data_IF_522433737784
#
_entry.id   IF_522433737784
#
_cell.length_a   1.000
_cell.length_b   1.000
_cell.length_c   1.000
_cell.angle_alpha   90.00
_cell.angle_beta   90.00
_cell.angle_gamma   90.00
#
_symmetry.space_group_name_H-M   'P 1'
#
loop_
_entity.id
_entity.type
_entity.pdbx_description
1 polymer ?
#
# COMPACT_ATOMS: atom_id res chain seq x y z
N UNK A 1 29.19 15.43 10.67
CA UNK A 1 30.22 15.08 10.88
C UNK A 1 30.90 13.85 9.91
N UNK A 2 31.61 13.99 9.29
CA UNK A 2 32.03 12.51 8.33
C UNK A 2 33.32 12.07 8.92
N UNK A 3 33.74 10.74 8.73
CA UNK A 3 34.19 10.03 9.40
C UNK A 3 34.86 9.19 8.16
N UNK A 4 36.33 8.92 8.02
CA UNK A 4 36.79 8.39 6.81
C UNK A 4 37.98 7.10 7.29
N UNK A 5 37.82 6.27 6.62
CA UNK A 5 39.55 5.63 6.70
C UNK A 5 40.47 5.56 6.24
N UNK A 6 41.42 6.28 6.85
CA UNK A 6 42.97 6.36 5.91
C UNK A 6 44.06 5.19 5.70
N UNK A 7 44.97 5.50 5.30
CA UNK A 7 45.90 4.73 5.93
C UNK A 7 47.00 4.54 7.25
N UNK A 8 46.37 6.18 7.79
CA UNK A 8 46.65 6.01 9.21
C UNK A 8 45.89 5.54 10.00
N UNK A 9 44.74 5.14 9.64
CA UNK A 9 43.60 4.73 10.67
C UNK A 9 41.98 5.61 10.54
N UNK A 10 41.39 5.64 10.97
CA UNK A 10 39.62 6.90 10.93
C UNK A 10 40.25 8.28 11.17
N UNK A 11 39.74 8.99 10.49
CA UNK A 11 39.85 10.48 10.90
C UNK A 11 38.49 10.37 10.52
N UNK A 12 38.39 11.69 11.86
CA UNK A 12 37.06 12.65 11.62
C UNK A 12 37.28 13.88 11.13
N UNK A 13 35.93 14.87 10.24
CA UNK A 13 36.39 16.16 9.94
C UNK A 13 34.83 16.26 9.78
N UNK A 14 35.00 17.56 10.33
CA UNK A 14 33.67 18.72 10.15
C UNK A 14 33.21 18.80 8.88
N UNK A 15 31.72 19.08 8.29
CA UNK A 15 31.29 19.13 7.15
C UNK A 15 30.54 20.05 7.34
N UNK A 16 30.22 20.42 6.74
CA UNK A 16 28.88 21.86 6.38
C UNK A 16 27.46 20.94 6.34
N UNK A 17 26.19 21.38 6.59
CA UNK A 17 25.52 20.79 5.72
C UNK A 17 25.06 20.91 4.38
N UNK A 18 25.53 22.08 3.42
CA UNK A 18 25.58 21.81 2.21
C UNK A 18 26.38 20.98 1.56
N UNK A 19 27.50 20.52 2.34
CA UNK A 19 28.62 19.57 1.41
C UNK A 19 27.74 17.89 2.21
N UNK A 20 27.50 17.89 2.82
CA UNK A 20 26.28 16.60 3.20
C UNK A 20 25.09 16.39 2.61
N UNK A 21 24.39 17.64 2.49
CA UNK A 21 23.34 17.04 1.75
C UNK A 21 23.80 17.16 -0.02
N UNK A 22 24.92 17.53 -0.11
CA UNK A 22 25.30 17.54 -1.77
C UNK A 22 25.59 15.74 -1.91
N UNK A 23 26.27 15.48 -0.81
CA UNK A 23 26.70 13.92 -0.95
C UNK A 23 25.97 12.94 -0.56
N UNK A 24 24.91 13.40 -0.01
CA UNK A 24 23.95 12.44 0.23
C UNK A 24 22.65 12.40 -0.97
N UNK A 25 22.58 13.65 -1.55
CA UNK A 25 21.34 13.82 -2.57
C UNK A 25 21.98 12.54 -4.02
N UNK A 26 24.03 12.59 -4.31
CA UNK A 26 24.37 12.44 -4.79
C UNK A 26 24.35 10.88 -4.56
N UNK A 27 23.91 10.07 -3.67
CA UNK A 27 24.11 8.58 -3.20
C UNK A 27 23.15 7.56 -4.00
N UNK A 28 21.81 7.81 -4.76
CA UNK A 28 21.16 7.37 -5.13
C UNK A 28 22.14 7.54 -6.94
N UNK A 29 23.18 8.31 -7.17
CA UNK A 29 23.46 7.97 -8.34
C UNK A 29 25.06 7.73 -8.27
N UNK A 30 25.75 7.22 -6.95
CA UNK A 30 26.98 6.88 -6.83
C UNK A 30 27.12 5.91 -6.35
N UNK A 31 26.01 5.18 -5.59
CA UNK A 31 26.14 3.78 -4.44
C UNK A 31 25.47 2.22 -5.88
N UNK A 32 26.08 1.43 -5.88
CA UNK A 32 25.75 0.02 -6.16
C UNK A 32 24.73 -0.19 -5.46
N UNK A 33 23.62 -0.96 -5.34
CA UNK A 33 22.77 -1.61 -4.96
C UNK A 33 21.66 -2.71 -5.39
N UNK A 34 21.44 -3.73 -4.90
CA UNK A 34 20.40 -4.96 -5.34
C UNK A 34 19.37 -4.07 -5.30
N UNK A 35 18.92 -3.51 -4.20
CA UNK A 35 17.55 -3.00 -3.85
C UNK A 35 17.49 -1.38 -3.16
N UNK A 36 17.11 -0.39 -4.04
CA UNK A 36 17.15 0.92 -2.94
C UNK A 36 15.22 1.56 -2.40
N UNK A 37 15.13 1.82 -1.37
CA UNK A 37 14.02 1.96 -1.09
C UNK A 37 14.44 3.73 -0.30
N UNK A 38 13.83 4.29 -1.44
CA UNK A 38 14.03 6.30 -1.18
C UNK A 38 12.69 5.98 0.16
N UNK A 39 13.24 6.46 1.20
CA UNK A 39 12.09 6.21 2.50
C UNK A 39 12.16 7.86 3.23
N UNK A 40 12.92 8.79 2.63
CA UNK A 40 12.90 10.59 2.76
C UNK A 40 13.71 10.99 1.48
N UNK A 41 14.16 12.09 1.63
CA UNK A 41 14.90 12.98 1.02
C UNK A 41 13.90 14.11 0.15
N UNK A 42 14.27 14.98 -0.69
CA UNK A 42 13.78 15.67 -1.44
C UNK A 42 13.24 15.09 -2.50
N UNK A 43 11.57 15.55 -2.51
CA UNK A 43 10.56 15.53 -4.05
C UNK A 43 11.23 15.42 -5.01
N UNK A 44 11.05 14.82 -6.11
CA UNK A 44 11.89 14.69 -7.46
C UNK A 44 13.41 14.64 -7.93
N UNK A 45 13.90 14.11 -6.67
CA UNK A 45 15.53 13.52 -6.68
C UNK A 45 15.55 13.23 -7.70
N UNK A 46 14.73 11.94 -8.49
CA UNK A 46 15.51 11.60 -9.72
C UNK A 46 14.15 12.08 -10.52
N UNK A 47 14.42 12.66 -11.65
CA UNK A 47 13.86 13.58 -12.29
C UNK A 47 14.23 13.11 -14.15
N UNK A 48 13.72 14.23 -14.74
CA UNK A 48 13.47 13.49 -16.49
C UNK A 48 15.14 14.11 -16.64
N UNK A 49 15.46 14.77 -16.12
CA UNK A 49 17.04 15.90 -16.77
C UNK A 49 18.06 14.49 -16.05
N UNK A 50 17.40 14.16 -14.91
CA UNK A 50 18.92 13.23 -14.07
C UNK A 50 18.80 11.66 -14.38
N UNK A 51 17.75 11.24 -14.53
CA UNK A 51 17.53 9.79 -14.20
C UNK A 51 18.84 8.91 -14.94
N UNK A 52 19.07 9.24 -15.83
CA UNK A 52 20.29 8.28 -16.60
C UNK A 52 21.49 8.59 -15.97
N UNK A 53 21.78 9.10 -14.90
CA UNK A 53 22.54 9.28 -13.74
C UNK A 53 22.62 8.12 -13.00
N UNK A 54 21.15 7.47 -13.18
CA UNK A 54 21.00 6.48 -12.46
C UNK A 54 21.67 5.11 -12.40
N UNK A 55 21.87 4.95 -14.00
CA UNK A 55 22.04 3.84 -15.10
C UNK A 55 24.31 3.86 -14.90
N UNK A 56 24.56 2.59 -14.77
CA UNK A 56 26.27 2.33 -15.06
C UNK A 56 26.21 2.61 -16.44
N UNK A 57 27.73 2.52 -16.68
CA UNK A 57 28.12 2.91 -18.23
C UNK A 57 27.42 1.82 -19.23
N UNK A 58 27.13 0.50 -18.82
CA UNK A 58 26.46 -0.32 -19.83
C UNK A 58 25.06 -0.26 -19.73
N UNK A 59 24.56 0.96 -19.51
CA UNK A 59 23.21 0.78 -19.16
C UNK A 59 22.52 -0.08 -18.09
N UNK A 60 22.79 -0.38 -17.20
CA UNK A 60 22.30 -1.14 -16.70
C UNK A 60 21.85 -0.54 -15.29
N UNK A 61 20.77 -0.42 -14.70
CA UNK A 61 20.52 0.58 -13.63
C UNK A 61 21.58 0.18 -12.61
N UNK A 62 22.20 1.27 -11.68
CA UNK A 62 22.40 1.31 -10.28
C UNK A 62 22.20 0.39 -9.23
N UNK A 63 20.35 0.17 -9.38
CA UNK A 63 19.89 -0.21 -8.42
C UNK A 63 18.64 -1.37 -9.25
N UNK A 64 18.77 -2.65 -9.59
CA UNK A 64 17.82 -3.25 -10.05
C UNK A 64 16.59 -2.85 -9.91
N UNK A 65 15.79 -2.83 -8.40
CA UNK A 65 15.12 -2.82 -7.94
C UNK A 65 14.88 -1.38 -6.96
N UNK A 66 13.77 -0.89 -7.45
CA UNK A 66 13.28 0.37 -6.31
C UNK A 66 11.80 0.29 -5.54
N UNK A 67 11.69 0.49 -4.25
CA UNK A 67 10.45 0.22 -3.50
C UNK A 67 10.39 1.75 -3.03
N UNK A 68 9.45 2.76 -3.26
CA UNK A 68 9.02 3.93 -3.27
C UNK A 68 8.89 4.16 -1.77
N UNK A 69 9.43 4.46 -0.58
CA UNK A 69 8.49 4.17 0.45
C UNK A 69 8.56 6.04 0.34
N UNK A 70 9.16 6.94 0.22
CA UNK A 70 8.54 8.25 0.56
C UNK A 70 7.76 8.83 -1.38
N UNK A 71 6.95 9.71 -0.97
CA UNK A 71 5.99 10.37 -1.45
C UNK A 71 6.39 11.29 -2.53
N UNK A 72 6.75 11.12 -3.79
CA UNK A 72 7.46 11.83 -5.35
C UNK A 72 8.87 11.63 -5.39
N UNK A 73 9.30 10.92 -4.54
CA UNK A 73 10.76 11.03 -4.99
C UNK A 73 11.52 10.79 -6.26
N UNK A 74 10.94 10.28 -7.21
CA UNK A 74 10.95 10.16 -8.46
C UNK A 74 9.93 10.51 -9.60
N UNK A 75 10.38 11.29 -10.16
CA UNK A 75 9.15 11.85 -11.27
C UNK A 75 8.78 10.78 -12.15
N UNK A 76 7.26 11.14 -12.57
CA UNK A 76 6.56 10.55 -13.48
C UNK A 76 7.15 9.77 -15.01
N UNK A 77 8.19 11.20 -15.37
CA UNK A 77 8.75 10.64 -16.57
C UNK A 77 10.40 9.95 -16.61
N UNK A 78 10.59 10.28 -14.72
CA UNK A 78 11.68 9.19 -15.11
C UNK A 78 11.56 7.69 -14.40
N UNK A 79 10.39 7.88 -14.04
CA UNK A 79 9.76 6.13 -13.66
C UNK A 79 9.58 5.41 -14.93
N UNK A 80 9.00 6.28 -16.09
CA UNK A 80 9.01 5.80 -17.27
C UNK A 80 10.50 5.02 -17.88
N UNK A 81 11.26 5.91 -17.81
CA UNK A 81 12.73 5.68 -18.44
C UNK A 81 13.34 4.89 -17.52
N UNK A 82 13.41 4.62 -16.31
CA UNK A 82 14.00 3.45 -15.51
C UNK A 82 13.52 2.48 -15.64
N UNK A 83 12.23 2.13 -15.85
CA UNK A 83 11.46 1.00 -15.53
C UNK A 83 11.52 0.15 -17.56
N UNK A 84 11.58 1.24 -18.55
CA UNK A 84 11.88 1.06 -19.78
C UNK A 84 13.50 0.52 -19.79
N UNK A 85 14.69 0.96 -18.76
CA UNK A 85 15.96 0.48 -18.67
C UNK A 85 15.98 -0.90 -17.66
N UNK A 86 14.79 -1.61 -17.83
CA UNK A 86 14.92 -2.62 -17.13
C UNK A 86 14.60 -2.59 -14.99
N UNK A 87 14.92 -1.63 -14.94
CA UNK A 87 14.53 -1.30 -13.58
C UNK A 87 13.12 -1.77 -13.09
N UNK A 88 12.97 -2.53 -11.71
CA UNK A 88 11.82 -2.99 -11.22
C UNK A 88 10.99 -1.70 -10.30
N UNK A 89 9.89 -1.16 -10.55
CA UNK A 89 9.32 0.22 -9.27
C UNK A 89 8.34 0.06 -8.88
N UNK A 90 8.47 -0.52 -7.72
CA UNK A 90 6.93 -0.34 -6.93
C UNK A 90 6.97 1.25 -6.26
N UNK A 91 5.71 1.90 -7.04
CA UNK A 91 5.73 3.05 -6.79
C UNK A 91 5.09 3.43 -5.14
N UNK A 92 5.46 4.29 -4.66
CA UNK A 92 5.04 5.13 -3.64
C UNK A 92 3.43 4.85 -3.00
N UNK A 93 2.83 5.14 -3.81
CA UNK A 93 1.16 4.96 -3.69
C UNK A 93 0.53 3.18 -3.21
N UNK A 94 1.93 2.05 -3.98
CA UNK A 94 1.58 1.15 -3.15
C UNK A 94 2.78 0.32 -2.25
N UNK A 95 3.54 1.08 -1.98
CA UNK A 95 4.74 0.63 -1.17
C UNK A 95 4.29 1.02 0.10
N UNK A 96 3.98 2.75 0.36
CA UNK A 96 4.21 3.52 1.93
C UNK A 96 2.80 3.36 2.21
N UNK A 97 1.53 2.70 1.65
CA UNK A 97 0.08 2.39 2.62
C UNK A 97 -0.12 2.12 3.51
N UNK A 98 1.11 1.27 4.51
CA UNK A 98 1.24 0.41 5.37
C UNK A 98 0.80 1.79 6.81
N UNK A 99 1.57 2.90 6.48
CA UNK A 99 0.98 3.87 7.91
C UNK A 99 -0.07 4.58 7.88
N UNK A 100 -1.44 5.02 6.74
CA UNK A 100 -2.50 4.87 6.43
C UNK A 100 -3.39 3.88 7.29
N UNK A 101 -2.95 2.51 6.33
CA UNK A 101 -3.78 0.97 7.19
C UNK A 101 -3.34 1.13 8.43
N UNK A 102 -2.14 1.58 9.51
CA UNK A 102 -2.79 1.10 10.68
C UNK A 102 -3.13 2.48 11.42
N UNK A 103 -3.13 3.42 11.32
CA UNK A 103 -4.08 4.86 11.41
C UNK A 103 -5.69 4.37 11.22
N UNK A 104 -6.19 3.01 10.49
CA UNK A 104 -7.21 3.20 10.52
C UNK A 104 -7.61 1.90 11.80
N UNK A 105 -6.45 0.87 12.02
CA UNK A 105 -6.84 0.36 13.20
C UNK A 105 -6.74 0.60 14.29
N UNK A 106 -5.56 2.38 14.86
CA UNK A 106 -5.33 3.26 16.07
C UNK A 106 -6.93 3.29 16.23
N UNK A 107 -7.72 4.04 14.96
CA UNK A 107 -8.84 4.78 15.26
C UNK A 107 -9.70 3.27 15.55
N UNK A 108 -9.41 1.91 15.04
CA UNK A 108 -10.80 1.32 15.45
C UNK A 108 -10.64 1.16 16.89
N UNK A 109 -8.97 0.55 17.78
CA UNK A 109 -8.47 0.28 18.94
C UNK A 109 -9.14 1.39 19.50
N UNK A 110 -8.89 2.78 19.34
CA UNK A 110 -9.47 3.78 19.94
C UNK A 110 -11.57 3.37 20.77
N UNK A 111 -11.96 3.08 19.57
CA UNK A 111 -13.50 2.87 19.64
C UNK A 111 -13.99 1.85 20.27
N UNK A 112 -13.14 0.69 20.42
CA UNK A 112 -13.23 -0.37 21.11
C UNK A 112 -12.75 -0.85 22.19
N UNK A 113 -11.68 -0.18 22.89
CA UNK A 113 -11.28 -0.38 23.92
C UNK A 113 -10.75 1.13 24.80
N UNK A 114 -10.73 1.33 25.96
CA UNK A 114 -10.10 2.09 26.55
C UNK A 114 -8.61 2.49 26.41
N UNK A 115 -8.46 3.15 27.09
CA UNK A 115 -6.48 3.96 27.01
C UNK A 115 -6.06 2.69 27.96
N UNK A 116 -6.54 2.60 29.18
CA UNK A 116 -6.22 1.35 29.70
C UNK A 116 -5.59 -0.26 29.26
N UNK A 117 -7.13 -0.91 28.98
CA UNK A 117 -7.57 -1.59 28.07
C UNK A 117 -6.57 -1.86 26.83
N UNK A 118 -6.28 -0.89 26.36
CA UNK A 118 -5.25 -0.99 25.30
C UNK A 118 -4.03 -0.77 25.65
N UNK A 119 -3.79 -0.23 26.80
CA UNK A 119 -2.19 -0.73 27.10
C UNK A 119 -2.12 -1.77 27.86
N UNK A 120 -2.84 -2.91 28.33
CA UNK A 120 -2.89 -4.24 28.92
C UNK A 120 -2.62 -5.01 28.09
N UNK A 121 -2.99 -4.53 26.35
CA UNK A 121 -3.03 -5.85 25.44
C UNK A 121 -2.16 -5.05 23.77
N UNK A 122 -1.38 -3.91 24.59
CA UNK A 122 -1.09 -3.34 23.31
C UNK A 122 -0.09 -4.32 21.93
N UNK A 123 0.49 -5.08 23.42
CA UNK A 123 1.59 -5.69 22.48
C UNK A 123 0.86 -6.48 21.58
N UNK A 124 0.01 -7.57 22.24
CA UNK A 124 -0.60 -8.60 21.27
C UNK A 124 -1.57 -8.09 19.85
N UNK A 125 -2.52 -6.43 20.51
CA UNK A 125 -3.09 -6.19 19.41
C UNK A 125 -1.97 -5.36 18.44
N UNK A 126 -0.99 -5.19 18.35
CA UNK A 126 0.44 -4.41 17.69
C UNK A 126 0.84 -5.81 16.70
N UNK A 127 1.02 -6.61 17.44
CA UNK A 127 1.14 -7.59 16.49
C UNK A 127 0.11 -7.78 15.61
N UNK A 128 -0.68 -8.52 15.87
CA UNK A 128 -1.65 -8.51 15.19
C UNK A 128 -2.29 -7.73 13.75
N UNK A 129 -2.06 -6.20 14.28
CA UNK A 129 -1.74 -5.13 12.93
C UNK A 129 -1.34 -5.43 12.19
N UNK A 130 0.14 -5.35 12.35
CA UNK A 130 1.19 -5.99 11.99
C UNK A 130 1.20 -7.04 10.67
N UNK A 131 0.88 -8.41 11.44
CA UNK A 131 0.41 -9.41 10.70
C UNK A 131 -0.72 -8.81 9.43
N UNK A 132 -1.41 -8.14 9.51
CA UNK A 132 -2.69 -7.56 8.56
C UNK A 132 -1.70 -6.84 7.54
N UNK A 133 -1.06 -5.85 8.23
CA UNK A 133 -0.13 -4.93 7.40
C UNK A 133 0.77 -5.67 6.43
N UNK A 134 1.42 -6.67 6.99
CA UNK A 134 2.54 -7.40 6.01
C UNK A 134 1.54 -8.35 5.19
N UNK A 135 0.23 -8.55 5.15
CA UNK A 135 -0.10 -9.41 4.16
C UNK A 135 -0.96 -8.35 2.94
N UNK A 136 -1.42 -7.30 3.59
CA UNK A 136 -1.64 -6.39 2.31
C UNK A 136 -0.60 -6.02 1.42
N UNK A 137 0.49 -5.49 2.46
CA UNK A 137 1.48 -5.05 1.45
C UNK A 137 2.17 -6.75 0.25
N UNK A 138 2.13 -7.81 0.44
CA UNK A 138 2.33 -8.87 -0.04
C UNK A 138 1.24 -9.27 -0.71
N UNK A 139 -0.35 -9.17 -0.44
CA UNK A 139 -1.08 -9.00 -1.64
C UNK A 139 -1.05 -8.39 -2.78
N UNK A 140 -0.90 -6.78 -2.48
CA UNK A 140 -1.07 -5.87 -3.31
C UNK A 140 0.41 -6.04 -4.13
N UNK A 141 1.87 -6.24 -3.63
CA UNK A 141 2.59 -6.77 -4.53
C UNK A 141 2.58 -7.79 -5.52
N UNK A 142 1.69 -9.08 -4.81
CA UNK A 142 1.85 -10.16 -5.54
C UNK A 142 1.24 -10.09 -6.88
N UNK A 143 -0.09 -9.03 -6.72
CA UNK A 143 -0.88 -8.70 -7.63
C UNK A 143 -0.21 -7.81 -8.90
N UNK A 144 0.44 -7.15 -8.58
CA UNK A 144 1.33 -5.85 -9.14
C UNK A 144 2.33 -7.30 -10.18
N UNK A 145 2.76 -8.16 -9.33
CA UNK A 145 3.58 -9.01 -10.38
C UNK A 145 3.01 -9.93 -11.12
N UNK A 146 1.82 -10.44 -11.11
CA UNK A 146 0.99 -11.05 -11.71
C UNK A 146 0.65 -10.34 -12.76
N UNK A 147 -0.21 -9.43 -12.47
CA UNK A 147 -0.68 -8.19 -13.97
C UNK A 147 0.85 -8.08 -14.88
N UNK A 148 2.03 -7.94 -14.21
CA UNK A 148 2.97 -7.67 -15.04
C UNK A 148 3.20 -8.71 -15.91
N UNK A 149 3.29 -9.82 -15.76
CA UNK A 149 3.57 -11.26 -16.22
C UNK A 149 2.31 -11.46 -17.09
N UNK A 150 1.42 -11.59 -17.02
CA UNK A 150 -0.21 -11.44 -17.43
C UNK A 150 0.20 -10.58 -18.80
N UNK A 151 0.29 -9.10 -18.35
CA UNK A 151 0.81 -8.59 -19.48
C UNK A 151 1.91 -9.32 -20.46
N UNK A 152 2.59 -9.53 -20.44
CA UNK A 152 3.86 -10.18 -21.08
C UNK A 152 5.11 -9.30 -20.66
N UNK A 153 5.10 -8.90 -19.73
CA UNK A 153 6.06 -7.95 -19.02
C UNK A 153 6.10 -6.56 -20.13
N UNK A 154 4.41 -6.15 -20.46
CA UNK A 154 4.27 -4.93 -21.40
C UNK A 154 4.14 -3.86 -20.77
N UNK A 155 2.97 -3.71 -19.27
CA UNK A 155 2.24 -2.80 -18.92
C UNK A 155 3.55 -2.66 -17.98
N UNK A 156 3.64 -1.27 -17.51
CA UNK A 156 4.63 -1.00 -16.14
C UNK A 156 3.76 -1.46 -15.03
N UNK A 157 5.18 -1.26 -14.10
CA UNK A 157 4.67 -1.67 -12.25
C UNK A 157 3.53 -0.19 -12.11
N UNK A 158 4.53 0.89 -11.98
CA UNK A 158 3.51 1.72 -11.62
C UNK A 158 2.08 2.03 -12.64
N UNK A 159 2.15 1.63 -13.57
CA UNK A 159 0.56 1.62 -13.90
C UNK A 159 -0.36 0.52 -13.52
N UNK A 160 0.13 -0.44 -13.60
CA UNK A 160 -0.47 -1.70 -12.90
C UNK A 160 -0.95 -1.25 -11.31
N UNK A 161 0.06 -0.69 -10.91
CA UNK A 161 -0.38 -0.11 -9.20
C UNK A 161 -1.46 1.01 -9.31
N UNK A 162 -1.41 2.01 -9.96
CA UNK A 162 -2.33 2.84 -10.67
C UNK A 162 -3.69 1.99 -10.97
N UNK A 163 -3.74 1.71 -11.54
CA UNK A 163 -4.89 1.14 -11.88
C UNK A 163 -5.79 -0.31 -10.98
N UNK A 164 -4.88 -0.65 -10.44
CA UNK A 164 -5.21 -1.45 -9.03
C UNK A 164 -5.81 -0.57 -7.97
N UNK A 165 -5.26 0.81 -7.87
CA UNK A 165 -5.62 1.91 -6.64
C UNK A 165 -6.97 2.44 -7.36
N UNK A 166 -7.29 3.03 -8.43
CA UNK A 166 -8.20 3.12 -8.71
C UNK A 166 -9.44 2.17 -9.36
N UNK A 167 -9.19 0.70 -9.36
CA UNK A 167 -10.37 -0.29 -9.23
C UNK A 167 -11.01 -0.70 -7.55
N UNK A 168 -9.89 -0.22 -6.39
CA UNK A 168 -10.10 -0.56 -5.35
C UNK A 168 -11.26 0.92 -4.66
N UNK A 169 -10.53 1.74 -5.13
CA UNK A 169 -11.02 2.59 -4.80
C UNK A 169 -13.00 2.88 -5.39
N UNK A 170 -12.62 2.55 -6.73
CA UNK A 170 -13.92 2.56 -7.58
C UNK A 170 -15.04 1.75 -6.38
N UNK A 171 -14.78 0.57 -6.28
CA UNK A 171 -15.49 -0.85 -5.81
C UNK A 171 -15.70 0.21 -4.15
N UNK A 172 -15.02 0.85 -3.30
CA UNK A 172 -14.97 1.15 -2.32
C UNK A 172 -15.97 2.10 -2.00
N UNK A 173 -15.86 3.31 -3.13
CA UNK A 173 -16.99 4.14 -3.36
C UNK A 173 -18.43 3.64 -3.28
N UNK A 174 -18.70 2.94 -4.40
CA UNK A 174 -19.55 1.99 -4.61
C UNK A 174 -20.21 1.17 -3.35
N UNK A 175 -19.35 0.23 -2.26
CA UNK A 175 -20.00 -0.37 -1.60
C UNK A 175 -20.45 0.48 -0.21
N UNK A 176 -19.54 1.80 -0.15
CA UNK A 176 -19.87 2.39 1.15
C UNK A 176 -20.82 3.09 1.03
N UNK A 177 -20.85 3.49 -0.49
CA UNK A 177 -22.53 3.92 -0.52
C UNK A 177 -23.68 3.45 0.03
N UNK A 178 -23.48 1.98 -0.71
CA UNK A 178 -24.19 0.56 -0.38
C UNK A 178 -24.84 0.49 1.05
N UNK A 179 -23.68 0.58 1.93
CA UNK A 179 -23.76 -0.26 3.47
C UNK A 179 -24.06 0.88 3.83
N UNK A 180 -23.87 2.43 3.81
CA UNK A 180 -24.07 3.63 4.29
C UNK A 180 -26.01 3.51 4.16
N UNK A 181 -26.63 3.15 2.57
CA UNK A 181 -28.06 2.87 2.99
C UNK A 181 -28.78 2.43 3.43
N UNK A 182 -27.57 1.03 3.28
CA UNK A 182 -28.60 -0.26 4.31
C UNK A 182 -27.73 -0.48 5.51
N UNK A 183 -27.99 -0.03 6.36
CA UNK A 183 -26.95 -0.17 7.86
C UNK A 183 -27.20 -1.79 8.46
N UNK A 184 -28.72 -1.58 8.44
CA UNK A 184 -29.33 -3.27 8.85
C UNK A 184 -28.61 -4.63 8.34
N UNK A 185 -27.78 -4.34 6.86
CA UNK A 185 -27.06 -5.52 6.47
C UNK A 185 -25.84 -5.47 7.32
N UNK A 186 -24.91 -4.59 7.70
CA UNK A 186 -23.99 -4.70 8.53
C UNK A 186 -23.33 -5.82 9.72
N UNK A 187 -24.35 -5.74 10.31
CA UNK A 187 -24.12 -6.86 11.55
C UNK A 187 -25.46 -8.08 11.20
N UNK A 188 -25.37 -8.28 10.11
CA UNK A 188 -26.05 -9.59 9.37
C UNK A 188 -25.05 -10.36 8.78
N UNK A 189 -25.06 -11.63 8.79
CA UNK A 189 -24.64 -12.75 7.98
C UNK A 189 -25.00 -12.51 6.44
N UNK A 190 -23.69 -12.63 5.26
CA UNK A 190 -22.05 -12.87 5.74
C UNK A 190 -21.29 -11.35 6.11
N UNK A 191 -22.13 -10.70 6.21
CA UNK A 191 -21.27 -9.11 6.19
C UNK A 191 -20.77 -8.81 7.55
N UNK A 192 -21.11 -9.21 8.65
CA UNK A 192 -20.85 -9.66 9.40
C UNK A 192 -18.79 -10.43 10.03
N UNK A 193 -19.29 -11.64 9.05
CA UNK A 193 -18.23 -12.23 8.83
C UNK A 193 -17.16 -11.40 8.19
N UNK A 194 -17.51 -10.40 7.29
CA UNK A 194 -16.29 -9.80 6.87
C UNK A 194 -15.86 -8.87 7.65
N UNK A 195 -16.42 -8.39 8.36
CA UNK A 195 -16.15 -7.38 8.93
C UNK A 195 -15.04 -7.66 10.50
N UNK A 196 -15.72 -9.35 10.62
CA UNK A 196 -14.49 -9.68 11.74
C UNK A 196 -13.18 -10.55 11.36
N UNK A 197 -13.02 -10.37 9.93
CA UNK A 197 -12.02 -10.99 9.24
C UNK A 197 -11.25 -9.33 8.30
N UNK A 198 -11.55 -8.83 8.99
CA UNK A 198 -10.90 -7.20 8.54
C UNK A 198 -10.36 -6.74 9.71
N UNK A 199 -10.83 -7.47 10.76
CA UNK A 199 -10.05 -6.82 12.41
C UNK A 199 -8.70 -7.50 12.50
N UNK A 200 -8.44 -7.13 13.84
CA UNK A 200 -6.88 -8.29 14.71
C UNK A 200 -7.71 -9.14 14.90
N UNK A 201 -6.76 -10.46 15.01
CA UNK A 201 -7.00 -11.49 15.42
C UNK A 201 -7.71 -11.08 17.06
N UNK A 202 -7.17 -10.57 17.88
CA UNK A 202 -6.97 -9.92 19.02
C UNK A 202 -8.59 -9.77 18.96
N UNK A 203 -9.23 -8.76 18.01
CA UNK A 203 -10.76 -8.66 18.20
C UNK A 203 -11.86 -9.67 18.59
N UNK A 204 -11.43 -10.93 17.29
CA UNK A 204 -12.59 -11.32 17.01
C UNK A 204 -12.26 -12.65 18.22
N UNK A 205 -10.76 -13.06 18.97
CA UNK A 205 -10.45 -13.97 19.91
C UNK A 205 -10.77 -13.53 21.38
N UNK A 206 -11.17 -12.07 21.58
CA UNK A 206 -11.49 -11.75 23.01
C UNK A 206 -13.33 -11.42 23.24
N UNK A 207 -13.95 -12.19 23.40
CA UNK A 207 -15.47 -12.40 23.38
C UNK A 207 -16.02 -10.64 23.93
N UNK A 208 -14.72 -10.27 24.82
CA UNK A 208 -15.16 -8.42 24.95
C UNK A 208 -15.55 -7.99 24.04
N UNK A 209 -14.10 -7.65 23.77
CA UNK A 209 -13.71 -6.85 22.29
C UNK A 209 -14.71 -6.70 21.28
N UNK A 210 -14.99 -8.17 21.03
CA UNK A 210 -16.41 -8.63 19.85
C UNK A 210 -17.28 -8.24 20.18
N UNK A 211 -18.00 -8.07 21.10
CA UNK A 211 -19.29 -8.07 21.54
C UNK A 211 -19.21 -6.47 21.04
N UNK A 212 -17.86 -5.82 21.28
CA UNK A 212 -18.04 -4.34 21.08
C UNK A 212 -18.49 -3.83 20.11
N UNK A 213 -17.89 -4.64 18.45
CA UNK A 213 -17.83 -4.47 17.79
C UNK A 213 -19.10 -3.80 17.06
N UNK A 214 -20.18 -4.38 17.79
CA UNK A 214 -21.93 -4.03 17.01
C UNK A 214 -21.77 -2.73 17.36
N UNK A 215 -21.45 -1.46 18.40
CA UNK A 215 -21.58 -0.10 18.98
C UNK A 215 -20.84 0.43 18.05
N UNK A 216 -20.25 -0.20 16.90
CA UNK A 216 -18.81 1.15 16.21
C UNK A 216 -20.11 1.90 15.30
N UNK A 217 -19.60 3.23 15.33
CA UNK A 217 -20.57 4.06 14.57
C UNK A 217 -20.83 3.25 13.40
N UNK A 218 -22.25 3.72 12.51
CA UNK A 218 -22.22 3.22 11.19
C UNK A 218 -21.46 3.51 10.01
N UNK A 219 -20.89 4.48 9.82
CA UNK A 219 -19.89 5.02 8.84
C UNK A 219 -18.74 4.06 9.20
N UNK A 220 -18.40 3.64 9.94
CA UNK A 220 -16.98 3.01 10.49
C UNK A 220 -17.22 1.10 9.69
N UNK A 221 -18.85 0.89 10.29
CA UNK A 221 -18.78 -0.72 9.51
C UNK A 221 -19.00 -0.59 8.16
N UNK A 222 -19.24 0.44 7.65
CA UNK A 222 -19.69 0.45 5.90
C UNK A 222 -18.41 0.72 5.71
N UNK A 223 -17.52 1.32 6.16
CA UNK A 223 -16.09 1.85 5.37
C UNK A 223 -15.22 0.49 5.72
N UNK A 224 -15.72 -0.66 7.05
CA UNK A 224 -14.80 -1.44 7.40
C UNK A 224 -14.95 -2.36 6.06
N UNK A 225 -16.59 -3.06 5.47
CA UNK A 225 -17.08 -3.70 4.80
C UNK A 225 -16.37 -3.32 3.50
N UNK A 226 -16.53 -1.89 2.75
CA UNK A 226 -16.49 -1.19 1.87
C UNK A 226 -14.72 -1.70 1.08
N UNK A 227 -14.21 -1.55 2.58
CA UNK A 227 -12.22 -1.36 2.05
C UNK A 227 -12.46 -3.27 2.10
N UNK A 228 -12.94 -4.02 2.66
CA UNK A 228 -12.19 -5.76 2.93
C UNK A 228 -12.52 -6.13 1.90
N UNK A 229 -14.19 -5.72 1.20
CA UNK A 229 -14.74 -6.11 -0.07
C UNK A 229 -14.21 -5.87 -1.49
N UNK A 230 -13.87 -4.58 -1.08
CA UNK A 230 -13.34 -4.12 -2.51
C UNK A 230 -11.69 -4.77 -2.58
N UNK A 231 -11.19 -4.73 -1.31
CA UNK A 231 -9.42 -5.05 -1.84
C UNK A 231 -9.68 -6.77 -1.90
N UNK A 232 -10.28 -7.08 -1.28
CA UNK A 232 -11.06 -8.58 -1.70
C UNK A 232 -11.28 -9.05 -2.98
N UNK A 233 -12.01 -7.91 -3.91
CA UNK A 233 -12.63 -8.54 -5.18
C UNK A 233 -11.49 -8.14 -6.34
N UNK A 234 -10.30 -7.27 -5.38
CA UNK A 234 -9.59 -6.91 -6.72
C UNK A 234 -8.14 -7.76 -6.70
N UNK A 235 -7.79 -8.06 -5.19
CA UNK A 235 -6.99 -9.00 -4.91
C UNK A 235 -7.00 -10.52 -5.25
N UNK A 236 -8.64 -11.09 -5.51
CA UNK A 236 -8.62 -12.61 -5.91
C UNK A 236 -9.44 -12.43 -7.46
N UNK A 237 -9.02 -11.18 -8.09
CA UNK A 237 -9.68 -11.33 -9.37
C UNK A 237 -11.47 -11.08 -9.36
N UNK A 238 -12.10 -10.36 -9.22
CA UNK A 238 -13.06 -10.33 -9.18
C UNK A 238 -14.49 -10.79 -8.30
N UNK A 239 -15.14 -10.60 -8.04
CA UNK A 239 -16.78 -11.54 -8.14
C UNK A 239 -17.58 -12.03 -9.79
N UNK A 240 -17.54 -13.01 -10.22
CA UNK A 240 -17.98 -13.37 -11.15
C UNK A 240 -19.75 -12.39 -11.26
N UNK A 241 -19.68 -12.20 -12.40
CA UNK A 241 -21.05 -11.62 -12.43
C UNK A 241 -21.50 -12.67 -13.15
N UNK A 242 -22.81 -13.24 -12.61
CA UNK A 242 -24.19 -13.51 -13.48
C UNK A 242 -24.32 -13.31 -14.92
N UNK A 243 -23.45 -12.78 -15.86
CA UNK A 243 -23.89 -12.18 -16.62
C UNK A 243 -25.24 -12.57 -17.76
N UNK A 244 -25.65 -13.34 -17.62
CA UNK A 244 -26.64 -14.35 -18.16
C UNK A 244 -28.10 -13.95 -17.16
N UNK A 245 -27.61 -13.77 -16.00
CA UNK A 245 -28.97 -12.99 -15.24
C UNK A 245 -28.77 -11.76 -15.05
N UNK A 246 -28.37 -11.02 -15.03
CA UNK A 246 -28.53 -9.49 -15.50
C UNK A 246 -29.00 -9.24 -17.08
N UNK A 247 -28.53 -9.83 -17.48
CA UNK A 247 -29.02 -9.36 -19.09
C UNK A 247 -30.53 -9.73 -19.09
N UNK A 248 -30.77 -11.05 -18.13
CA UNK A 248 -32.07 -11.24 -18.45
C UNK A 248 -33.10 -10.55 -17.80
N UNK A 249 -32.47 -10.10 -16.07
CA UNK A 249 -33.01 -8.85 -15.59
C UNK A 249 -33.22 -7.98 -16.26
N UNK A 250 -32.46 -7.29 -17.01
CA UNK A 250 -32.29 -6.09 -17.94
C UNK A 250 -33.35 -6.42 -19.14
N UNK A 251 -33.25 -6.98 -20.10
CA UNK A 251 -34.43 -7.46 -20.92
C UNK A 251 -35.65 -7.78 -20.67
N UNK A 252 -35.83 -8.43 -19.65
CA UNK A 252 -37.17 -8.52 -18.83
C UNK A 252 -38.04 -7.00 -18.28
N UNK A 253 -37.44 -5.99 -18.01
CA UNK A 253 -37.69 -4.55 -17.61
C UNK A 253 -37.68 -3.64 -19.07
N UNK A 254 -37.13 -4.23 -19.79
CA UNK A 254 -37.03 -2.98 -21.09
C UNK A 254 -38.10 -3.42 -21.82
N UNK A 255 -38.54 -5.10 -22.21
CA UNK A 255 -39.17 -5.46 -23.53
C UNK A 255 -40.30 -6.46 -22.85
N UNK A 256 -40.37 -6.49 -21.25
CA UNK A 256 -40.87 -7.67 -20.80
C UNK A 256 -42.20 -7.29 -20.26
#
# INVERSE_FOLDING_TARGET
RRVERTGQGVVERWVTMDEFHKEFDSLPFSVKADLFIPAGGRPETIDGSNWKRYLAEDGAPSAPVIVEGANSFITPEARGKLQESGTVILRDASANKCGVISSSYEIIANLLMSEREFLDHKEEYVRDVLAILEKRAGDEAELIFRRRKDSGGKTPYTEISNALSWEINGHYAQLFDFFRARRELALARPFRDAIMAHLPAFVREHPKFRGRVRNLPPKYLAAILAAEIATTIVYRGGFERNLEGDLRSYLGRMFG
#
